data_IF_177446104078
#
_entry.id   IF_177446104078
#
_cell.length_a   1.000
_cell.length_b   1.000
_cell.length_c   1.000
_cell.angle_alpha   90.00
_cell.angle_beta   90.00
_cell.angle_gamma   90.00
#
_symmetry.space_group_name_H-M   'P 1'
#
loop_
_entity.id
_entity.type
_entity.pdbx_description
1 polymer ?
#
# COMPACT_ATOMS: atom_id res chain seq x y z
N UNK A 1 7.22 -11.61 -29.59
CA UNK A 1 6.97 -10.01 -29.75
C UNK A 1 6.30 -10.02 -27.88
N UNK A 2 7.77 -9.00 -27.58
CA UNK A 2 7.42 -9.02 -26.00
C UNK A 2 6.07 -8.24 -25.76
N UNK A 3 5.35 -8.53 -25.06
CA UNK A 3 4.33 -8.00 -24.67
C UNK A 3 4.62 -6.29 -23.63
N UNK A 4 4.48 -5.11 -24.52
CA UNK A 4 5.49 -4.09 -23.49
C UNK A 4 4.26 -3.87 -22.59
N UNK A 5 4.71 -3.53 -21.16
CA UNK A 5 4.11 -3.49 -20.29
C UNK A 5 3.19 -2.02 -20.27
N UNK A 6 2.69 -1.58 -20.48
CA UNK A 6 1.64 0.02 -20.79
C UNK A 6 1.05 0.42 -19.30
N UNK A 7 2.07 1.56 -18.36
CA UNK A 7 1.62 2.49 -17.84
C UNK A 7 0.08 3.33 -18.17
N UNK A 8 -0.39 3.44 -16.77
CA UNK A 8 -1.63 4.02 -16.83
C UNK A 8 -1.35 5.01 -15.54
N UNK A 9 -1.97 6.19 -16.12
CA UNK A 9 -1.97 7.26 -14.95
C UNK A 9 -3.41 7.56 -14.89
N UNK A 10 -3.27 7.65 -13.39
CA UNK A 10 -4.83 8.16 -12.46
C UNK A 10 -4.70 9.93 -12.39
N UNK A 11 -5.17 10.85 -13.35
CA UNK A 11 -4.89 12.02 -13.42
C UNK A 11 -6.46 12.89 -12.72
N UNK A 12 -6.37 13.08 -11.23
CA UNK A 12 -7.58 13.95 -11.20
C UNK A 12 -7.67 15.16 -11.99
N UNK A 13 -8.93 15.93 -11.92
CA UNK A 13 -9.00 17.21 -12.55
C UNK A 13 -8.57 18.30 -12.00
N UNK A 14 -7.62 18.30 -11.30
CA UNK A 14 -7.21 19.26 -10.56
C UNK A 14 -5.00 19.07 -10.90
N UNK A 15 -4.99 18.35 -12.03
CA UNK A 15 -3.64 18.21 -12.50
C UNK A 15 -2.76 17.57 -11.77
N UNK A 16 -3.35 17.22 -10.21
CA UNK A 16 -2.31 15.66 -9.33
C UNK A 16 -2.21 14.58 -10.24
N UNK A 17 -0.99 14.27 -10.73
CA UNK A 17 -0.49 12.77 -10.48
C UNK A 17 -0.86 11.95 -9.53
N UNK A 18 -1.79 10.91 -9.42
CA UNK A 18 -2.15 10.20 -7.81
C UNK A 18 -0.89 9.07 -8.29
N UNK A 19 -1.41 8.48 -8.86
CA UNK A 19 -0.80 6.94 -9.10
C UNK A 19 -0.44 6.30 -10.24
N UNK A 20 -0.08 5.37 -10.49
CA UNK A 20 -0.09 4.21 -11.91
C UNK A 20 -0.16 2.92 -11.74
N UNK A 21 -0.92 2.15 -12.45
CA UNK A 21 -0.85 1.06 -12.68
C UNK A 21 -0.56 0.55 -14.01
N UNK A 22 -0.14 -1.11 -14.19
CA UNK A 22 -0.19 -1.74 -15.00
C UNK A 22 -0.95 -2.39 -15.81
N UNK A 23 -1.99 -2.58 -14.62
CA UNK A 23 -3.57 -3.18 -14.96
C UNK A 23 -4.76 -2.01 -15.45
N UNK A 24 -5.44 -1.67 -16.66
CA UNK A 24 -6.35 -1.17 -17.11
C UNK A 24 -7.24 -1.43 -16.33
N UNK A 25 -7.63 -2.98 -16.23
CA UNK A 25 -8.96 -3.19 -15.18
C UNK A 25 -9.23 -2.42 -14.03
N UNK A 26 -7.80 -2.50 -13.53
CA UNK A 26 -7.68 -2.09 -12.05
C UNK A 26 -8.17 0.19 -12.21
N UNK A 27 -7.23 0.46 -12.97
CA UNK A 27 -7.47 1.73 -13.17
C UNK A 27 -9.34 2.35 -13.93
N UNK A 28 -9.85 1.29 -14.59
CA UNK A 28 -11.20 1.49 -14.68
C UNK A 28 -11.94 1.13 -13.39
N UNK A 29 -11.85 0.03 -12.62
CA UNK A 29 -12.65 0.10 -11.71
C UNK A 29 -12.36 1.08 -10.70
N UNK A 30 -11.38 1.84 -10.36
CA UNK A 30 -11.14 3.12 -9.39
C UNK A 30 -11.73 4.25 -10.34
N UNK A 31 -11.67 4.43 -11.49
CA UNK A 31 -12.10 6.03 -12.17
C UNK A 31 -13.83 5.62 -12.02
N UNK A 32 -14.22 4.41 -11.85
CA UNK A 32 -15.82 4.01 -11.71
C UNK A 32 -16.06 4.66 -10.61
N UNK A 33 -15.50 4.69 -9.27
CA UNK A 33 -16.01 4.36 -8.01
C UNK A 33 -15.73 6.03 -7.28
N UNK A 34 -15.08 6.51 -8.51
CA UNK A 34 -13.85 8.43 -7.87
C UNK A 34 -13.98 8.92 -9.17
N UNK A 35 -15.51 9.67 -9.66
CA UNK A 35 -15.46 10.39 -10.31
C UNK A 35 -14.78 11.65 -9.91
N UNK A 36 -14.38 12.02 -11.35
CA UNK A 36 -13.07 13.33 -11.58
C UNK A 36 -11.86 12.48 -11.93
N UNK A 37 -11.60 11.28 -11.67
CA UNK A 37 -10.31 10.77 -12.59
C UNK A 37 -10.06 10.65 -14.31
N UNK A 38 -9.27 10.45 -14.68
CA UNK A 38 -8.91 10.57 -16.03
C UNK A 38 -8.32 9.38 -15.64
N UNK A 39 -8.33 8.41 -16.96
CA UNK A 39 -7.24 7.06 -17.14
C UNK A 39 -6.38 7.85 -18.58
N UNK A 40 -5.19 8.32 -18.34
CA UNK A 40 -4.32 8.43 -19.42
C UNK A 40 -3.37 7.56 -19.63
N UNK A 41 -2.92 7.41 -20.69
CA UNK A 41 -2.03 6.05 -21.48
C UNK A 41 -0.55 6.99 -21.19
N UNK A 42 0.16 6.51 -20.60
CA UNK A 42 1.43 7.34 -20.21
C UNK A 42 2.46 7.61 -21.15
N UNK A 43 2.05 7.56 -22.52
CA UNK A 43 3.26 7.54 -23.67
C UNK A 43 4.39 9.12 -23.70
N UNK A 44 4.07 9.67 -23.08
CA UNK A 44 4.65 10.78 -22.26
C UNK A 44 6.03 10.28 -21.79
N UNK A 45 6.04 9.28 -21.18
CA UNK A 45 6.66 9.25 -20.26
C UNK A 45 8.27 8.14 -20.76
N UNK A 46 8.52 7.67 -22.05
CA UNK A 46 9.26 6.66 -23.13
C UNK A 46 10.46 7.79 -23.17
N UNK A 47 10.94 9.05 -22.76
CA UNK A 47 11.73 9.87 -22.83
C UNK A 47 12.47 10.81 -21.22
N UNK A 48 11.26 10.05 -20.19
CA UNK A 48 11.31 11.02 -18.48
C UNK A 48 11.75 9.56 -18.03
N UNK A 49 11.51 8.27 -18.44
CA UNK A 49 11.72 7.16 -16.83
C UNK A 49 11.81 6.12 -18.34
N UNK A 50 13.20 5.58 -17.91
CA UNK A 50 13.69 4.36 -18.34
C UNK A 50 13.18 2.96 -17.98
N UNK A 51 12.11 2.55 -19.07
CA UNK A 51 11.31 1.84 -17.94
C UNK A 51 12.17 -0.12 -18.09
N UNK A 52 13.32 -0.10 -18.00
CA UNK A 52 14.33 -1.00 -18.21
C UNK A 52 15.55 -0.76 -16.91
N UNK A 53 14.91 0.07 -16.26
CA UNK A 53 15.95 0.73 -15.06
C UNK A 53 14.78 0.95 -13.94
N UNK A 54 13.90 0.91 -14.33
CA UNK A 54 12.62 1.11 -13.57
C UNK A 54 12.00 -0.12 -12.28
N UNK A 55 12.64 -0.13 -11.36
CA UNK A 55 12.00 -1.17 -10.33
C UNK A 55 10.51 -0.67 -9.88
N UNK A 56 9.33 -1.40 -9.86
CA UNK A 56 8.59 -0.48 -8.89
C UNK A 56 8.33 -1.47 -7.46
N UNK A 57 7.63 -0.35 -6.37
CA UNK A 57 7.07 -0.66 -5.74
C UNK A 57 5.88 -0.28 -4.92
N UNK A 58 5.30 -1.57 -4.54
CA UNK A 58 3.84 -1.45 -4.56
C UNK A 58 3.73 -1.36 -2.63
N UNK A 59 3.36 -0.14 -2.34
CA UNK A 59 2.50 0.39 -0.93
C UNK A 59 0.71 0.11 -1.11
N UNK A 60 1.29 -1.22 0.06
CA UNK A 60 -0.02 -1.52 0.42
C UNK A 60 -0.57 -1.65 1.95
N UNK A 61 -2.28 -1.11 2.04
CA UNK A 61 -2.16 -0.45 2.98
C UNK A 61 -3.15 -1.64 3.94
N UNK A 62 -3.00 -2.35 4.65
CA UNK A 62 -3.58 -3.37 5.51
C UNK A 62 -4.05 -3.06 6.76
N UNK A 63 -5.09 -3.15 7.28
CA UNK A 63 -5.77 -2.89 8.91
C UNK A 63 -6.77 -4.05 9.57
N UNK A 64 -6.61 -3.55 10.56
CA UNK A 64 -6.85 -4.51 11.50
C UNK A 64 -8.52 -3.45 12.33
N UNK A 65 -9.45 -4.06 12.66
CA UNK A 65 -10.13 -3.45 13.62
C UNK A 65 -10.42 -4.67 15.08
N UNK A 66 -9.78 -3.58 16.46
CA UNK A 66 -10.11 -4.11 17.35
C UNK A 66 -11.72 -4.62 17.68
N UNK A 67 -11.73 -6.09 17.73
CA UNK A 67 -13.24 -6.63 18.29
C UNK A 67 -13.68 -5.77 19.47
N UNK A 68 -15.09 -5.63 19.28
CA UNK A 68 -15.71 -4.94 20.64
C UNK A 68 -15.66 -5.37 21.67
N UNK A 69 -15.59 -6.68 22.13
CA UNK A 69 -14.99 -7.30 23.17
C UNK A 69 -13.58 -6.74 23.73
N UNK A 70 -12.58 -6.23 22.92
CA UNK A 70 -11.18 -5.72 22.61
C UNK A 70 -9.88 -6.63 23.12
N UNK A 71 -10.77 -7.97 22.73
CA UNK A 71 -9.48 -9.41 23.00
C UNK A 71 -8.71 -9.59 21.78
N UNK A 72 -9.41 -9.11 20.56
CA UNK A 72 -8.60 -9.65 19.23
C UNK A 72 -8.89 -8.64 18.23
N UNK A 73 -8.12 -8.66 17.56
CA UNK A 73 -7.50 -7.84 16.03
C UNK A 73 -8.30 -8.56 14.98
N UNK A 74 -9.40 -8.05 14.32
CA UNK A 74 -10.15 -8.54 13.00
C UNK A 74 -9.19 -8.08 11.61
N UNK A 75 -8.81 -8.38 11.00
CA UNK A 75 -8.55 -7.53 9.52
C UNK A 75 -9.39 -7.42 8.89
N UNK A 76 -9.19 -6.70 7.89
CA UNK A 76 -10.99 -5.82 7.26
C UNK A 76 -10.61 -6.02 5.98
N UNK A 77 -11.17 -7.04 5.56
CA UNK A 77 -11.15 -7.70 4.33
C UNK A 77 -11.65 -6.47 2.85
N UNK A 78 -11.24 -6.79 2.13
CA UNK A 78 -11.18 -5.60 0.89
C UNK A 78 -12.23 -6.36 0.15
N UNK A 79 -13.33 -5.55 -0.20
CA UNK A 79 -14.44 -6.04 -0.83
C UNK A 79 -13.87 -6.86 -2.45
N UNK A 80 -14.21 -7.78 -3.23
CA UNK A 80 -13.72 -8.74 -4.32
C UNK A 80 -14.20 -7.79 -5.55
N UNK A 81 -15.06 -6.41 -5.02
CA UNK A 81 -15.15 -5.91 -6.78
C UNK A 81 -14.56 -4.55 -6.37
N UNK A 82 -13.53 -4.12 -5.21
CA UNK A 82 -13.30 -3.09 -4.84
C UNK A 82 -11.87 -2.80 -6.17
N UNK A 83 -11.80 -1.41 -6.48
CA UNK A 83 -10.35 -1.58 -7.11
C UNK A 83 -8.92 -1.40 -5.72
N UNK A 84 -8.21 -2.19 -6.21
CA UNK A 84 -6.56 -2.77 -5.43
C UNK A 84 -6.47 -0.99 -5.31
N UNK A 85 -6.59 -0.11 -5.71
CA UNK A 85 -5.85 1.75 -5.69
C UNK A 85 -6.86 1.91 -4.42
N UNK A 86 -7.64 1.37 -4.14
CA UNK A 86 -8.28 2.17 -2.44
C UNK A 86 -7.26 1.45 -1.35
N UNK A 87 -6.33 0.39 -1.95
CA UNK A 87 -5.45 -0.10 -0.83
C UNK A 87 -3.63 -0.66 -1.31
N UNK A 88 -3.58 -0.27 -2.29
CA UNK A 88 -2.32 -0.25 -2.95
C UNK A 88 -2.10 0.79 -3.94
N UNK A 89 -0.61 1.57 -3.53
CA UNK A 89 -0.10 2.35 -4.51
C UNK A 89 0.99 1.78 -4.50
N UNK A 90 1.03 2.10 -6.30
CA UNK A 90 2.46 1.88 -6.91
C UNK A 90 3.37 2.90 -6.90
N UNK A 91 4.83 2.71 -6.78
CA UNK A 91 5.86 3.68 -6.91
C UNK A 91 7.10 3.62 -7.56
N UNK A 92 7.72 4.20 -8.04
CA UNK A 92 9.10 3.95 -9.03
C UNK A 92 10.22 4.15 -7.96
N UNK A 93 11.26 3.27 -7.86
CA UNK A 93 12.46 3.08 -6.95
C UNK A 93 13.21 3.96 -6.95
N UNK A 94 12.57 5.20 -6.03
CA UNK A 94 13.79 6.33 -5.61
C UNK A 94 12.98 6.67 -4.12
N UNK A 95 12.33 6.09 -4.12
CA UNK A 95 11.74 5.96 -2.67
C UNK A 95 12.25 5.46 -1.70
N UNK A 96 12.97 6.79 -0.67
CA UNK A 96 13.51 5.66 0.70
C UNK A 96 12.89 4.90 1.63
N UNK A 97 11.78 4.25 0.74
CA UNK A 97 11.24 3.25 1.92
C UNK A 97 10.60 1.83 1.07
N UNK A 98 11.67 1.35 0.25
CA UNK A 98 11.89 -0.05 -0.25
C UNK A 98 11.81 -1.15 1.15
N UNK A 99 10.78 -2.25 0.74
CA UNK A 99 10.27 -3.17 2.24
C UNK A 99 10.38 -2.47 3.46
N UNK A 100 9.73 -1.91 3.74
CA UNK A 100 9.35 -0.53 4.96
C UNK A 100 7.65 -1.41 5.31
N UNK A 101 7.98 -1.18 6.69
CA UNK A 101 6.30 -1.49 7.08
C UNK A 101 6.52 -0.34 8.31
N UNK A 102 5.00 0.46 8.29
CA UNK A 102 4.77 1.49 9.07
C UNK A 102 3.39 1.47 9.92
N UNK A 103 3.46 0.98 10.95
CA UNK A 103 2.82 1.29 11.86
C UNK A 103 1.49 2.53 12.51
N UNK A 104 0.40 2.86 12.27
CA UNK A 104 -0.18 3.66 13.17
C UNK A 104 -1.76 3.59 13.66
N UNK A 105 -2.21 3.84 14.63
CA UNK A 105 -3.71 3.55 15.06
C UNK A 105 -4.35 4.78 15.22
N UNK A 106 -5.58 4.30 14.73
CA UNK A 106 -6.77 5.38 15.10
C UNK A 106 -8.01 5.05 15.35
N UNK A 107 -8.12 5.36 16.80
CA UNK A 107 -9.36 5.07 17.36
C UNK A 107 -8.99 3.49 17.80
N UNK A 108 -10.18 2.66 17.41
CA UNK A 108 -10.13 1.15 17.73
C UNK A 108 -9.95 0.44 16.37
N UNK A 109 -8.95 1.14 15.80
CA UNK A 109 -8.27 0.49 14.26
C UNK A 109 -6.32 0.88 14.18
N UNK A 110 -5.59 -0.39 13.91
CA UNK A 110 -4.41 -0.39 13.63
C UNK A 110 -4.36 -0.07 11.83
N UNK A 111 -3.53 0.08 11.23
CA UNK A 111 -3.10 0.46 10.00
C UNK A 111 -1.65 -0.34 10.10
N UNK A 112 -1.34 -0.76 8.60
CA UNK A 112 -0.29 -0.71 8.16
C UNK A 112 0.18 -0.71 7.00
N UNK A 113 1.44 0.33 6.61
CA UNK A 113 1.93 0.23 5.38
C UNK A 113 2.70 -0.59 4.86
N UNK A 114 2.92 -1.29 4.01
CA UNK A 114 3.82 -2.21 3.30
C UNK A 114 3.79 -1.91 2.30
N UNK A 115 5.34 -2.27 1.95
CA UNK A 115 6.08 -1.78 0.98
C UNK A 115 6.43 -3.00 0.38
N UNK A 116 6.06 -3.64 -0.75
CA UNK A 116 6.55 -4.98 -1.78
C UNK A 116 7.23 -4.44 -3.17
N UNK A 117 8.33 -5.29 -3.63
CA UNK A 117 8.61 -4.82 -4.86
C UNK A 117 7.74 -5.67 -5.83
N UNK A 118 6.71 -6.23 -5.38
CA UNK A 118 6.03 -7.42 -6.05
C UNK A 118 3.99 -6.58 -5.91
N UNK A 119 3.76 -7.25 -6.76
CA UNK A 119 1.99 -6.78 -6.57
C UNK A 119 1.31 -8.30 -5.90
N UNK A 120 1.67 -8.26 -4.69
CA UNK A 120 1.27 -9.76 -4.09
C UNK A 120 0.26 -8.77 -2.84
N UNK A 121 -1.03 -9.18 -2.66
CA UNK A 121 -1.86 -8.64 -1.43
C UNK A 121 -1.67 -9.79 -0.67
N UNK A 122 -1.57 -10.83 -1.23
CA UNK A 122 -1.40 -11.75 0.17
C UNK A 122 -0.23 -11.88 0.98
N UNK A 123 0.92 -11.68 0.26
CA UNK A 123 1.92 -11.40 0.81
C UNK A 123 1.81 -10.36 1.91
N UNK A 124 1.57 -9.36 1.39
CA UNK A 124 0.98 -7.61 2.37
C UNK A 124 0.09 -7.79 3.64
N UNK A 125 -0.60 -9.00 3.58
CA UNK A 125 -1.87 -9.52 4.68
C UNK A 125 -0.97 -10.14 5.58
N UNK A 126 -0.01 -11.65 4.98
CA UNK A 126 0.97 -11.67 5.90
C UNK A 126 1.61 -11.13 6.81
N UNK A 127 2.67 -10.25 6.12
CA UNK A 127 3.43 -9.30 6.84
C UNK A 127 2.88 -8.45 7.73
N UNK A 128 1.46 -8.46 7.34
CA UNK A 128 0.41 -7.24 8.87
C UNK A 128 0.22 -7.93 9.97
N UNK A 129 -0.25 -9.29 9.61
CA UNK A 129 -0.46 -10.21 11.03
C UNK A 129 0.67 -10.79 11.55
N UNK A 130 2.14 -10.78 10.90
CA UNK A 130 3.13 -10.55 11.84
C UNK A 130 3.38 -9.61 12.73
N UNK A 131 3.44 -8.53 11.93
CA UNK A 131 3.93 -6.94 12.29
C UNK A 131 2.70 -6.53 13.79
N UNK A 132 1.39 -7.13 13.74
CA UNK A 132 0.32 -7.03 14.53
C UNK A 132 0.69 -7.83 15.99
N UNK A 133 0.96 -8.80 15.54
CA UNK A 133 1.49 -9.86 16.33
C UNK A 133 2.48 -9.67 17.32
N UNK A 134 3.90 -8.67 16.64
CA UNK A 134 4.86 -8.36 17.53
C UNK A 134 4.02 -7.33 18.16
N UNK A 135 3.33 -6.17 18.11
CA UNK A 135 2.81 -4.85 18.63
C UNK A 135 1.80 -5.28 19.51
N UNK A 136 1.08 -6.65 19.50
CA UNK A 136 0.39 -6.81 20.87
C UNK A 136 1.53 -7.70 21.63
N UNK A 137 2.39 -8.74 21.51
CA UNK A 137 3.57 -8.93 22.22
C UNK A 137 4.36 -8.08 23.53
N UNK A 138 4.37 -7.08 22.64
CA UNK A 138 5.26 -5.28 22.99
C UNK A 138 4.05 -4.81 24.27
N UNK A 139 2.82 -4.56 23.94
CA UNK A 139 1.93 -3.94 24.78
C UNK A 139 1.12 -5.03 25.40
N UNK A 140 1.45 -6.37 25.71
CA UNK A 140 0.87 -7.15 26.90
C UNK A 140 -0.42 -7.56 26.63
N UNK A 141 -0.55 -7.81 25.21
CA UNK A 141 -2.48 -8.08 24.54
C UNK A 141 -2.67 -7.00 23.56
N UNK A 142 -2.40 -5.56 23.95
CA UNK A 142 -2.52 -4.69 23.25
C UNK A 142 -2.00 -3.87 22.26
N UNK A 143 -2.21 -3.41 21.20
CA UNK A 143 -1.88 -2.27 20.35
C UNK A 143 -2.01 -1.28 21.03
N UNK A 144 -0.87 -0.29 21.40
CA UNK A 144 -0.90 1.33 21.80
C UNK A 144 -0.20 2.08 21.06
N UNK A 145 0.09 3.31 21.37
CA UNK A 145 0.73 4.54 20.55
C UNK A 145 2.30 4.37 20.62
N UNK A 146 2.50 3.69 21.93
CA UNK A 146 3.99 4.07 22.70
C UNK A 146 4.80 2.36 21.88
N UNK A 147 4.18 1.49 21.94
CA UNK A 147 4.47 0.17 21.38
C UNK A 147 4.75 0.50 19.62
N UNK A 148 4.05 1.57 18.95
CA UNK A 148 3.75 1.23 17.33
C UNK A 148 4.86 2.48 17.23
N UNK A 149 5.40 3.18 18.23
CA UNK A 149 6.13 4.24 17.65
C UNK A 149 8.02 3.60 18.38
N UNK A 150 8.08 2.51 19.24
CA UNK A 150 9.05 1.84 19.64
C UNK A 150 9.40 0.77 18.45
N UNK A 151 8.00 0.26 17.68
CA UNK A 151 8.72 -0.46 16.43
C UNK A 151 9.30 0.10 15.28
N UNK A 152 8.15 1.07 15.57
CA UNK A 152 8.09 2.07 13.77
C UNK A 152 9.90 2.71 13.64
N UNK A 153 10.72 2.82 15.27
CA UNK A 153 12.00 3.38 15.08
C UNK A 153 12.96 2.27 15.36
N UNK A 154 12.78 1.11 15.65
CA UNK A 154 13.34 0.03 14.99
C UNK A 154 13.97 -0.38 13.70
N UNK A 155 12.47 -0.39 13.03
CA UNK A 155 12.36 -0.46 11.44
C UNK A 155 13.35 0.41 10.80
N UNK A 156 13.37 1.69 11.30
CA UNK A 156 14.36 2.83 11.01
C UNK A 156 15.50 2.45 11.07
N UNK A 157 16.13 2.01 12.40
CA UNK A 157 17.54 1.63 12.45
C UNK A 157 17.91 0.26 11.59
N UNK A 158 16.85 -0.67 11.55
CA UNK A 158 17.23 -1.97 11.05
C UNK A 158 17.67 -1.64 9.08
N UNK A 159 17.36 -0.19 8.38
CA UNK A 159 17.59 -0.12 7.49
C UNK A 159 18.98 1.13 7.02
N UNK A 160 19.51 1.27 8.25
CA UNK A 160 20.64 2.32 7.72
C UNK A 160 21.83 1.52 7.71
#
# INVERSE_FOLDING_TARGET
MEDKKMLYWLKHRDYRTINYTEDLDEAYKFCATHPGYEIIVAEKLKKDIDYNETEFIYRYIVSFNLSMDEKSYVMIKHLENESEFNYCNCYTKNFEFHDSVGAYREGRRVYFNIFIGERNYSIACKIAEEYLNKLINMGNGKVTKENIELMNEELRIAKK
#
